data_IF_353161126389
#
_entry.id   IF_353161126389
#
_cell.length_a   1.000
_cell.length_b   1.000
_cell.length_c   1.000
_cell.angle_alpha   90.00
_cell.angle_beta   90.00
_cell.angle_gamma   90.00
#
_symmetry.space_group_name_H-M   'P 1'
#
loop_
_entity.id
_entity.type
_entity.pdbx_description
1 polymer ?
#
# COMPACT_ATOMS: atom_id res chain seq x y z
N UNK A 1 -2.07 -21.85 2.63
CA UNK A 1 -2.54 -20.74 2.71
C UNK A 1 -2.03 -19.50 2.49
N UNK A 2 -1.24 -19.27 4.20
CA UNK A 2 -0.44 -17.79 3.95
C UNK A 2 0.46 -17.56 2.61
N UNK A 3 1.15 -18.88 2.51
CA UNK A 3 2.26 -19.03 1.91
C UNK A 3 1.69 -18.72 -0.09
N UNK A 4 0.93 -19.04 0.02
CA UNK A 4 0.09 -18.76 -1.84
C UNK A 4 -0.39 -17.35 -1.43
N UNK A 5 -0.93 -16.83 -0.63
CA UNK A 5 -1.49 -15.53 -0.58
C UNK A 5 -0.52 -14.52 -0.85
N UNK A 6 1.30 -14.82 -0.32
CA UNK A 6 2.33 -14.08 -0.47
C UNK A 6 2.70 -14.44 -1.63
N UNK A 7 2.34 -15.65 -2.43
CA UNK A 7 2.94 -15.83 -3.78
C UNK A 7 2.15 -14.80 -4.68
N UNK A 8 0.44 -14.77 -4.60
CA UNK A 8 -0.41 -13.86 -4.98
C UNK A 8 -0.08 -12.58 -5.17
N UNK A 9 -0.10 -12.28 -3.75
CA UNK A 9 0.89 -10.69 -3.17
C UNK A 9 2.41 -10.47 -4.56
N UNK A 10 3.00 -11.16 -4.20
CA UNK A 10 4.25 -10.76 -5.31
C UNK A 10 4.17 -10.41 -6.63
N UNK A 11 3.02 -11.66 -7.42
CA UNK A 11 2.89 -11.89 -8.31
C UNK A 11 1.97 -10.46 -8.97
N UNK A 12 1.54 -9.50 -7.91
CA UNK A 12 0.41 -8.46 -8.19
C UNK A 12 -0.50 -8.48 -8.33
N UNK A 13 -1.14 -10.14 -8.06
CA UNK A 13 -2.26 -10.58 -8.39
C UNK A 13 -3.07 -10.37 -7.05
N UNK A 14 -3.62 -9.09 -6.74
CA UNK A 14 -4.25 -8.51 -5.50
C UNK A 14 -5.73 -8.99 -5.62
N UNK A 15 -6.67 -9.26 -6.07
CA UNK A 15 -7.31 -10.16 -6.13
C UNK A 15 -7.42 -10.94 -5.65
N UNK A 16 -6.79 -12.32 -6.04
CA UNK A 16 -6.29 -14.01 -5.11
C UNK A 16 -5.72 -13.74 -3.55
N UNK A 17 -4.51 -12.71 -3.93
CA UNK A 17 -4.00 -12.73 -2.24
C UNK A 17 -5.16 -11.85 -1.34
N UNK A 18 -6.15 -11.20 -2.39
CA UNK A 18 -7.01 -10.91 -1.19
C UNK A 18 -8.26 -11.84 -0.42
N UNK A 19 -8.66 -12.77 -1.51
CA UNK A 19 -9.35 -13.41 -1.30
C UNK A 19 -8.93 -14.50 -0.29
N UNK A 20 -7.66 -15.11 -0.37
CA UNK A 20 -6.66 -15.60 0.47
C UNK A 20 -6.31 -15.01 2.18
N UNK A 21 -6.47 -13.57 2.03
CA UNK A 21 -5.82 -13.45 3.03
C UNK A 21 -7.16 -13.19 3.84
N UNK A 22 -8.41 -12.64 3.44
CA UNK A 22 -9.64 -12.58 4.01
C UNK A 22 -9.16 -13.80 4.89
N UNK A 23 -9.79 -15.27 4.11
CA UNK A 23 -9.75 -16.13 4.47
C UNK A 23 -9.17 -16.57 5.96
N UNK A 24 -7.76 -16.01 5.58
CA UNK A 24 -7.01 -16.52 6.83
C UNK A 24 -7.36 -14.94 7.81
N UNK A 25 -7.67 -14.22 7.43
CA UNK A 25 -8.08 -13.53 8.90
C UNK A 25 -9.60 -13.61 9.83
N UNK A 26 -10.27 -14.35 8.62
CA UNK A 26 -11.30 -14.89 9.17
C UNK A 26 -11.22 -16.04 10.11
N UNK A 27 -10.04 -16.57 9.95
CA UNK A 27 -9.56 -17.74 11.16
C UNK A 27 -8.80 -17.12 12.16
N UNK A 28 -8.35 -16.51 11.68
CA UNK A 28 -7.34 -15.90 13.13
C UNK A 28 -8.02 -14.20 13.19
N UNK A 29 -9.68 -13.61 14.24
CA UNK A 29 -9.66 -12.52 14.26
C UNK A 29 -8.91 -11.89 15.33
N UNK A 30 -7.92 -12.44 15.86
CA UNK A 30 -7.04 -11.31 16.61
C UNK A 30 -5.96 -11.25 16.11
N UNK A 31 -5.41 -11.60 14.70
CA UNK A 31 -4.38 -11.51 13.83
C UNK A 31 -4.41 -10.25 13.12
N UNK A 32 -3.73 -8.48 13.58
CA UNK A 32 -3.64 -7.44 12.95
C UNK A 32 -2.63 -7.62 11.90
N UNK A 33 -1.78 -8.50 11.67
CA UNK A 33 -1.07 -8.29 10.39
C UNK A 33 -1.65 -8.93 9.33
N UNK A 34 -2.64 -10.01 9.45
CA UNK A 34 -3.24 -10.87 8.30
C UNK A 34 -4.90 -9.87 8.10
N UNK A 35 -4.77 -9.26 9.12
CA UNK A 35 -6.45 -7.99 9.19
C UNK A 35 -5.53 -6.58 7.47
N UNK A 36 -4.15 -6.23 8.44
CA UNK A 36 -3.29 -5.35 7.27
C UNK A 36 -2.96 -5.85 6.29
N UNK A 37 -2.64 -7.25 5.60
CA UNK A 37 -2.50 -8.01 4.77
C UNK A 37 -4.19 -7.80 3.59
N UNK A 38 -4.97 -8.42 4.45
CA UNK A 38 -6.46 -8.40 3.82
C UNK A 38 -6.35 -6.80 3.19
N UNK A 39 -6.51 -5.56 3.62
CA UNK A 39 -6.75 -4.25 3.44
C UNK A 39 -5.96 -4.07 2.49
N UNK A 40 -4.62 -4.16 2.22
CA UNK A 40 -3.53 -3.32 1.46
C UNK A 40 -3.86 -4.34 0.49
N UNK A 41 -3.96 -5.68 -0.17
CA UNK A 41 -4.64 -6.41 -0.86
C UNK A 41 -5.95 -6.36 -1.68
N UNK A 42 -6.86 -5.84 -0.65
CA UNK A 42 -8.05 -5.65 -1.23
C UNK A 42 -8.14 -4.39 -1.78
N UNK A 43 -7.56 -3.34 -1.16
CA UNK A 43 -7.08 -1.85 -1.94
C UNK A 43 -7.42 -1.76 -2.96
N UNK A 44 -5.61 -2.64 -3.27
CA UNK A 44 -5.21 -2.75 -4.85
C UNK A 44 -6.12 -3.41 -5.85
N UNK A 45 -6.79 -4.88 -5.29
CA UNK A 45 -7.38 -5.08 -6.48
C UNK A 45 -9.00 -4.39 -6.53
N UNK A 46 -9.30 -3.67 -5.80
CA UNK A 46 -10.10 -2.66 -6.28
C UNK A 46 -10.01 -1.10 -6.14
N UNK A 47 -9.06 -1.06 -6.57
CA UNK A 47 -8.23 0.06 -7.19
C UNK A 47 -8.99 1.11 -7.59
N UNK A 48 -9.47 2.37 -7.86
CA UNK A 48 -10.27 3.24 -9.00
C UNK A 48 -10.12 4.55 -8.90
N UNK A 49 -10.10 5.31 -10.18
CA UNK A 49 -9.89 6.49 -10.13
C UNK A 49 -10.76 6.99 -9.52
N UNK A 50 -10.24 8.10 -8.77
CA UNK A 50 -11.39 8.96 -7.77
C UNK A 50 -10.58 10.17 -8.05
N UNK A 51 -11.70 11.20 -7.83
CA UNK A 51 -10.55 12.54 -8.38
C UNK A 51 -10.37 12.81 -6.56
N UNK A 52 -9.34 13.55 -6.17
CA UNK A 52 -9.30 13.75 -4.70
C UNK A 52 -9.74 15.33 -4.44
N UNK A 53 -10.66 15.13 -3.40
CA UNK A 53 -10.84 16.19 -2.88
C UNK A 53 -9.42 17.03 -2.96
N UNK A 54 -9.65 18.77 -2.20
CA UNK A 54 -8.84 19.93 -1.99
C UNK A 54 -7.77 19.23 -0.69
N UNK A 55 -8.51 18.86 0.22
CA UNK A 55 -8.09 18.05 2.06
C UNK A 55 -6.61 17.20 1.10
N UNK A 56 -7.03 16.10 0.58
CA UNK A 56 -6.52 15.05 0.34
C UNK A 56 -5.72 14.99 -0.86
N UNK A 57 -5.64 15.78 -1.93
CA UNK A 57 -5.14 16.07 -3.02
C UNK A 57 -3.87 17.41 -2.07
N UNK A 58 -3.81 18.20 -1.07
CA UNK A 58 -2.98 18.19 -0.60
C UNK A 58 -1.61 17.73 -0.18
N UNK A 59 -2.51 16.38 1.11
CA UNK A 59 -1.50 15.40 1.55
C UNK A 59 -0.60 14.87 0.74
N UNK A 60 -1.69 14.29 -0.50
CA UNK A 60 -0.97 13.75 -1.72
C UNK A 60 0.14 14.37 -2.18
N UNK A 61 0.41 15.38 -2.44
CA UNK A 61 1.39 16.33 -3.01
C UNK A 61 2.14 16.48 -2.15
N UNK A 62 2.14 16.79 -0.95
CA UNK A 62 2.87 16.24 0.38
C UNK A 62 3.82 15.50 0.22
N UNK A 63 3.63 14.31 0.17
CA UNK A 63 4.14 13.27 -0.46
C UNK A 63 4.85 12.58 -1.35
N UNK A 64 4.04 12.76 -2.33
CA UNK A 64 4.66 13.39 -3.76
C UNK A 64 6.15 14.26 -4.05
N UNK A 65 6.09 15.33 -3.36
CA UNK A 65 7.07 16.39 -2.99
C UNK A 65 8.47 15.29 -2.21
N UNK A 66 7.78 15.17 -1.19
CA UNK A 66 9.07 14.42 -0.06
C UNK A 66 9.64 13.12 -1.25
N UNK A 67 9.02 12.57 -1.80
CA UNK A 67 9.46 11.39 -2.79
C UNK A 67 10.62 11.52 -3.50
N UNK A 68 10.17 12.97 -4.17
CA UNK A 68 10.72 13.46 -5.20
C UNK A 68 12.14 14.13 -4.39
N UNK A 69 12.06 15.24 -3.42
CA UNK A 69 13.20 14.87 -2.81
C UNK A 69 14.01 13.53 -1.91
N UNK A 70 13.53 12.31 -2.65
CA UNK A 70 14.42 11.25 -1.87
C UNK A 70 13.95 10.71 -0.50
N UNK A 71 12.91 11.70 0.06
CA UNK A 71 12.73 11.57 1.91
C UNK A 71 11.32 10.43 1.73
N UNK A 72 11.81 9.28 1.11
CA UNK A 72 10.55 8.12 1.24
C UNK A 72 10.67 7.89 2.25
N UNK A 73 10.14 8.34 3.34
CA UNK A 73 10.05 7.70 4.68
C UNK A 73 8.52 8.87 4.79
N UNK A 74 9.09 10.04 4.76
CA UNK A 74 8.52 11.28 5.13
C UNK A 74 7.09 11.07 3.93
N UNK A 75 7.67 10.72 2.38
CA UNK A 75 6.46 10.18 1.46
C UNK A 75 5.71 9.72 1.93
N UNK A 76 5.79 8.31 2.60
CA UNK A 76 4.80 6.91 2.92
C UNK A 76 4.39 7.64 3.79
N UNK A 77 4.56 8.72 4.62
CA UNK A 77 4.06 8.86 6.40
C UNK A 77 2.53 10.09 5.69
N UNK A 78 3.10 10.94 4.53
CA UNK A 78 1.98 11.61 3.70
C UNK A 78 0.98 10.84 3.11
N UNK A 79 1.62 10.05 2.08
CA UNK A 79 0.90 9.35 1.45
C UNK A 79 -0.21 8.42 2.16
N UNK A 80 -0.13 8.11 3.14
CA UNK A 80 -0.83 6.85 4.48
C UNK A 80 -1.77 8.05 4.92
N UNK A 81 -1.33 9.12 4.85
CA UNK A 81 -2.50 9.83 5.31
C UNK A 81 -3.45 10.41 4.49
N UNK A 82 -3.34 10.38 3.30
CA UNK A 82 -4.13 10.38 1.65
C UNK A 82 -4.75 9.38 1.85
N UNK A 83 -4.62 8.06 1.87
CA UNK A 83 -4.90 6.90 2.22
C UNK A 83 -5.82 6.06 2.79
N UNK A 84 -6.05 7.08 4.07
CA UNK A 84 -7.04 7.10 5.42
C UNK A 84 -8.34 7.75 4.80
N UNK A 85 -7.64 8.53 3.87
CA UNK A 85 -9.10 9.61 3.40
C UNK A 85 -9.82 8.66 1.91
N UNK A 86 -8.66 8.38 1.23
CA UNK A 86 -9.28 7.97 0.25
C UNK A 86 -8.51 6.19 -0.37
N UNK A 87 -8.89 5.17 0.47
CA UNK A 87 -8.29 3.88 0.62
C UNK A 87 -8.26 3.46 -0.97
N UNK A 88 -9.33 3.56 -1.49
CA UNK A 88 -9.33 2.37 -2.96
C UNK A 88 -8.40 3.50 -4.23
N UNK A 89 -7.74 4.54 -4.00
CA UNK A 89 -7.73 5.90 -4.61
C UNK A 89 -6.19 5.46 -5.77
N UNK A 90 -6.37 4.95 -7.03
CA UNK A 90 -5.89 4.28 -7.43
C UNK A 90 -3.91 5.17 -7.23
N UNK A 91 -4.29 6.23 -7.67
CA UNK A 91 -3.09 7.22 -7.65
C UNK A 91 -2.23 7.40 -6.36
N UNK A 92 -3.25 7.32 -5.28
CA UNK A 92 -2.66 7.26 -3.82
C UNK A 92 -1.77 6.22 -3.66
N UNK A 93 -2.73 4.91 -3.81
CA UNK A 93 -1.50 3.32 -3.58
C UNK A 93 -0.56 3.33 -4.68
N UNK A 94 -0.95 3.89 -6.26
CA UNK A 94 0.46 3.70 -6.89
C UNK A 94 2.07 4.64 -6.11
N UNK A 95 1.49 6.01 -5.47
CA UNK A 95 2.36 6.69 -5.13
C UNK A 95 3.18 5.95 -3.80
N UNK A 96 2.25 5.02 -2.72
CA UNK A 96 2.72 4.20 -1.71
C UNK A 96 3.69 3.61 -2.35
N UNK A 97 3.31 2.57 -3.71
CA UNK A 97 3.99 1.62 -4.21
C UNK A 97 5.31 1.88 -4.42
N UNK A 98 5.26 2.85 -5.29
CA UNK A 98 6.79 3.48 -5.81
C UNK A 98 7.88 3.84 -4.70
N UNK A 99 6.96 4.53 -3.42
CA UNK A 99 7.80 4.89 -2.45
C UNK A 99 8.65 4.01 -2.06
N UNK A 100 7.33 2.70 -2.05
CA UNK A 100 8.05 1.64 -1.21
C UNK A 100 9.39 0.90 -2.07
N UNK A 101 8.89 0.49 -2.99
CA UNK A 101 10.17 0.07 -3.76
C UNK A 101 11.35 0.59 -4.24
N UNK A 102 11.37 2.47 -3.80
CA UNK A 102 12.51 3.06 -3.59
C UNK A 102 13.19 3.15 -2.43
N UNK A 103 12.83 3.06 -1.09
CA UNK A 103 12.71 2.84 0.06
C UNK A 103 13.71 1.23 -0.07
N UNK A 104 12.51 0.35 -0.03
CA UNK A 104 13.58 -0.90 -0.66
C UNK A 104 14.64 -1.31 -1.29
N UNK A 105 14.68 -0.76 -2.33
CA UNK A 105 16.45 -0.22 -3.66
C UNK A 105 17.21 0.78 -2.91
N UNK A 106 17.04 1.02 -1.69
CA UNK A 106 17.90 2.04 -1.06
C UNK A 106 18.49 1.49 0.16
N UNK A 107 17.65 0.75 1.17
CA UNK A 107 18.05 0.01 1.95
C UNK A 107 18.50 -1.32 1.96
N UNK A 108 18.22 -1.97 0.75
CA UNK A 108 19.11 -3.24 -0.07
C UNK A 108 20.43 -2.62 -0.43
N UNK A 109 20.72 -1.72 -0.83
CA UNK A 109 22.15 -1.24 -1.62
C UNK A 109 22.96 -0.44 -0.30
N UNK A 110 22.23 -0.79 0.96
CA UNK A 110 23.58 -0.13 1.85
C UNK A 110 23.61 -1.25 2.89
N UNK A 111 23.76 -2.76 2.24
CA UNK A 111 24.23 -3.81 2.94
C UNK A 111 25.41 -4.91 2.09
N UNK A 112 25.95 -4.02 1.11
CA UNK A 112 27.23 -4.68 0.25
C UNK A 112 28.06 -4.05 0.80
#
# INVERSE_FOLDING_TARGET
MLRQAMEYENNKNWAKAADLYRELSNSEPGNVALRKKYDDAFARANAKDLDMPENVKAIYNRGVQAAIAGNYQEALRHLEEARKLQPLNRNILRAIDSANDKLKKISGSAGR
#
